data_IF_498961992954
#
_entry.id   IF_498961992954
#
_cell.length_a   1.000
_cell.length_b   1.000
_cell.length_c   1.000
_cell.angle_alpha   90.00
_cell.angle_beta   90.00
_cell.angle_gamma   90.00
#
_symmetry.space_group_name_H-M   'P 1'
#
loop_
_entity.id
_entity.type
_entity.pdbx_description
1 polymer ?
#
# COMPACT_ATOMS: atom_id res chain seq x y z
N UNK A 1 6.06 11.35 17.86
CA UNK A 1 4.48 11.62 17.04
C UNK A 1 4.87 13.00 16.33
N UNK A 2 5.21 13.41 14.96
CA UNK A 2 5.31 14.50 14.41
C UNK A 2 3.76 15.02 13.36
N UNK A 3 2.88 16.01 14.29
CA UNK A 3 1.83 16.12 14.03
C UNK A 3 2.18 17.49 12.65
N UNK A 4 1.05 17.44 11.66
CA UNK A 4 1.48 18.40 10.53
C UNK A 4 0.67 19.62 10.55
N UNK A 5 0.64 20.75 9.89
CA UNK A 5 -0.09 22.21 10.51
C UNK A 5 -1.01 21.61 9.27
N UNK A 6 -2.40 22.55 8.81
CA UNK A 6 -3.03 22.55 7.94
C UNK A 6 -2.73 23.24 6.46
N UNK A 7 -1.34 23.66 6.63
CA UNK A 7 -0.59 24.19 5.15
C UNK A 7 0.40 23.04 4.73
N UNK A 8 0.45 22.19 6.02
CA UNK A 8 1.49 21.28 5.51
C UNK A 8 0.85 19.75 4.98
N UNK A 9 -0.48 19.91 5.67
CA UNK A 9 -1.61 18.68 5.28
C UNK A 9 -2.12 19.09 3.97
N UNK A 10 -2.22 20.49 2.89
CA UNK A 10 -2.41 20.73 2.13
C UNK A 10 -1.48 20.48 0.98
N UNK A 11 0.02 20.62 1.43
CA UNK A 11 1.10 20.17 0.47
C UNK A 11 1.22 18.73 0.23
N UNK A 12 0.67 18.31 1.21
CA UNK A 12 0.75 16.43 1.00
C UNK A 12 -0.49 16.04 0.52
N UNK A 13 -1.52 16.72 0.62
CA UNK A 13 -2.81 16.47 -0.48
C UNK A 13 -2.59 16.80 -1.96
N UNK A 14 -1.48 17.97 -2.31
CA UNK A 14 -1.33 18.24 -4.08
C UNK A 14 -0.35 16.63 -4.22
N UNK A 15 0.95 16.80 -3.43
CA UNK A 15 1.34 15.27 -3.66
C UNK A 15 0.82 14.20 -3.62
N UNK A 16 -0.13 13.89 -2.68
CA UNK A 16 -1.19 12.66 -3.04
C UNK A 16 -2.12 12.54 -4.15
N UNK A 17 -2.23 13.72 -4.61
CA UNK A 17 -2.96 13.96 -5.72
C UNK A 17 -2.26 13.10 -6.96
N UNK A 18 -1.09 14.20 -7.37
CA UNK A 18 0.17 13.42 -7.96
C UNK A 18 0.20 12.24 -8.37
N UNK A 19 0.35 11.85 -7.03
CA UNK A 19 0.91 10.48 -6.10
C UNK A 19 -0.74 9.29 -7.12
N UNK A 20 -1.58 9.24 -6.79
CA UNK A 20 -2.87 8.89 -6.91
C UNK A 20 -2.93 8.99 -8.39
N UNK A 21 -2.80 9.98 -9.18
CA UNK A 21 -3.16 10.06 -10.73
C UNK A 21 -2.04 9.32 -11.24
N UNK A 22 -0.72 9.28 -10.98
CA UNK A 22 0.69 8.26 -11.06
C UNK A 22 0.34 7.24 -11.20
N UNK A 23 -0.27 6.75 -9.83
CA UNK A 23 -0.69 4.56 -9.49
C UNK A 23 -2.02 4.31 -10.79
N UNK A 24 -3.23 5.56 -11.33
CA UNK A 24 -3.91 5.14 -12.17
C UNK A 24 -3.39 4.98 -13.28
N UNK A 25 -2.60 5.65 -13.58
CA UNK A 25 -1.93 5.74 -15.08
C UNK A 25 -1.28 4.40 -14.88
N UNK A 26 -0.40 3.94 -13.80
CA UNK A 26 0.21 2.93 -13.94
C UNK A 26 -0.85 1.57 -14.38
N UNK A 27 -1.69 1.49 -13.52
CA UNK A 27 -3.01 0.39 -13.18
C UNK A 27 -3.80 0.44 -14.44
N UNK A 28 -3.63 1.46 -15.64
CA UNK A 28 -4.37 1.33 -16.48
C UNK A 28 -3.27 0.79 -17.82
N UNK A 29 -1.79 0.62 -17.27
CA UNK A 29 -0.95 0.05 -18.47
C UNK A 29 -0.73 -1.54 -18.13
N UNK A 30 -1.64 -1.85 -16.81
CA UNK A 30 -1.64 -3.37 -16.45
C UNK A 30 -2.06 -4.03 -17.49
N UNK A 31 -1.02 -5.29 -18.15
CA UNK A 31 -2.13 -5.97 -18.92
C UNK A 31 -0.54 -7.33 -19.25
N UNK A 32 -1.39 -8.23 -19.36
CA UNK A 32 -0.09 -9.31 -20.43
C UNK A 32 0.96 -8.60 -20.80
N UNK A 33 2.01 -9.25 -21.07
CA UNK A 33 3.41 -8.79 -21.88
C UNK A 33 4.27 -7.49 -21.37
N UNK A 34 3.74 -6.59 -20.24
CA UNK A 34 4.11 -5.39 -20.21
C UNK A 34 5.21 -5.91 -18.95
N UNK A 35 6.67 -5.42 -18.76
CA UNK A 35 7.19 -6.00 -18.10
C UNK A 35 6.92 -4.61 -16.36
N UNK A 36 8.01 -5.77 -15.55
CA UNK A 36 7.36 -4.31 -13.70
C UNK A 36 8.70 -3.55 -14.29
N UNK A 37 9.94 -3.81 -14.98
CA UNK A 37 10.80 -2.36 -15.17
C UNK A 37 10.04 -1.26 -16.10
N UNK A 38 9.22 -1.81 -17.32
CA UNK A 38 8.40 -1.09 -17.88
C UNK A 38 7.29 -0.08 -16.84
N UNK A 39 6.37 -0.40 -16.23
CA UNK A 39 6.00 0.39 -15.08
C UNK A 39 7.10 1.24 -14.36
N UNK A 40 8.52 0.58 -13.73
CA UNK A 40 8.96 1.62 -13.28
C UNK A 40 9.19 2.40 -13.48
N UNK A 41 9.67 2.37 -14.95
CA UNK A 41 10.20 3.81 -15.72
C UNK A 41 9.10 4.46 -16.23
N UNK A 42 7.71 4.31 -16.67
CA UNK A 42 6.97 5.10 -16.78
C UNK A 42 6.62 5.95 -15.28
N UNK A 43 6.41 5.20 -14.04
CA UNK A 43 6.03 5.57 -12.97
C UNK A 43 7.39 6.95 -12.70
N UNK A 44 8.39 6.75 -13.02
CA UNK A 44 10.04 7.84 -12.63
C UNK A 44 9.01 9.02 -14.17
N UNK A 45 8.96 8.70 -15.05
CA UNK A 45 8.48 9.82 -15.79
C UNK A 45 7.70 10.46 -15.74
N UNK A 46 6.33 10.00 -15.18
CA UNK A 46 4.77 10.57 -14.40
C UNK A 46 5.20 11.26 -13.74
N UNK A 47 5.69 10.99 -12.57
CA UNK A 47 5.97 11.63 -11.68
C UNK A 47 6.77 13.24 -11.29
N UNK A 48 8.17 13.06 -12.56
CA UNK A 48 8.83 14.08 -12.95
C UNK A 48 8.34 14.88 -13.76
N UNK A 49 7.56 14.20 -14.91
CA UNK A 49 6.54 15.46 -15.71
C UNK A 49 5.50 16.23 -14.87
N UNK A 50 4.91 15.97 -13.55
CA UNK A 50 4.19 16.70 -12.63
C UNK A 50 5.29 17.62 -11.21
N UNK A 51 6.40 17.50 -11.89
CA UNK A 51 7.08 18.44 -10.76
C UNK A 51 7.24 17.42 -9.72
N UNK A 52 7.63 16.70 -9.19
CA UNK A 52 8.02 15.88 -8.26
C UNK A 52 8.87 14.61 -8.12
N UNK A 53 8.76 14.28 -7.02
CA UNK A 53 10.14 13.42 -6.92
C UNK A 53 9.63 11.79 -6.75
N UNK A 54 10.57 10.81 -7.21
CA UNK A 54 10.13 9.49 -6.97
C UNK A 54 10.65 9.41 -5.29
N UNK A 55 9.47 9.25 -4.13
CA UNK A 55 9.68 9.25 -3.10
C UNK A 55 10.78 7.23 -2.44
N UNK A 56 10.58 6.92 -2.78
CA UNK A 56 11.48 5.11 -2.77
C UNK A 56 12.62 5.29 -3.13
N UNK A 57 12.94 6.20 -4.57
CA UNK A 57 14.66 6.52 -4.81
C UNK A 57 15.21 7.30 -3.70
N UNK A 58 14.46 8.09 -2.32
CA UNK A 58 15.23 8.28 -1.74
C UNK A 58 15.86 8.08 -0.49
N UNK A 59 15.21 6.41 -0.64
CA UNK A 59 15.48 5.38 0.65
C UNK A 59 16.82 5.09 0.26
N UNK A 60 17.68 4.91 1.38
CA UNK A 60 18.99 4.96 1.08
C UNK A 60 19.38 3.80 0.55
N UNK A 61 20.00 2.70 -0.77
CA UNK A 61 20.27 2.07 -1.24
C UNK A 61 19.03 1.43 -2.35
N UNK A 62 18.00 1.94 -2.32
CA UNK A 62 16.72 1.62 -3.29
C UNK A 62 16.69 2.07 -4.42
N UNK A 63 17.04 1.81 -5.68
CA UNK A 63 17.33 2.30 -7.22
C UNK A 63 16.08 2.72 -7.83
N UNK A 64 14.36 2.00 -7.44
CA UNK A 64 13.83 2.33 -8.10
C UNK A 64 12.28 3.24 -7.94
N UNK A 65 11.34 3.42 -8.30
CA UNK A 65 10.42 4.34 -8.34
C UNK A 65 9.45 3.73 -7.28
N UNK A 66 9.15 2.48 -7.73
CA UNK A 66 8.25 1.65 -7.66
C UNK A 66 9.16 0.56 -6.59
N UNK A 67 7.72 -0.24 -5.94
CA UNK A 67 7.93 -1.36 -5.60
C UNK A 67 6.86 -2.27 -6.34
N UNK A 68 7.21 -3.34 -6.81
CA UNK A 68 5.86 -4.10 -7.34
C UNK A 68 6.29 -5.65 -7.05
N UNK A 69 4.95 -5.86 -6.47
CA UNK A 69 4.71 -7.66 -5.68
C UNK A 69 3.65 -8.09 -6.26
N UNK A 70 4.48 -8.84 -7.05
CA UNK A 70 3.29 -9.70 -7.97
C UNK A 70 3.35 -11.31 -7.52
N UNK A 71 2.15 -11.74 -7.70
CA UNK A 71 1.93 -13.06 -6.73
C UNK A 71 2.05 -13.31 -5.58
N UNK A 72 3.09 -14.01 -5.66
CA UNK A 72 3.63 -14.66 -3.73
C UNK A 72 4.54 -13.39 -3.21
N UNK A 73 4.93 -12.26 -4.26
CA UNK A 73 5.73 -11.42 -3.51
C UNK A 73 4.28 -10.55 -2.46
N UNK A 74 5.12 -10.37 -1.77
CA UNK A 74 4.47 -9.86 0.04
C UNK A 74 4.83 -7.91 -0.32
N UNK A 75 5.41 -7.65 -0.35
CA UNK A 75 5.99 -6.26 -0.13
C UNK A 75 7.43 -6.35 -0.53
N UNK A 76 7.72 -4.68 -0.91
CA UNK A 76 9.02 -4.61 -1.33
C UNK A 76 10.01 -5.45 -2.43
N UNK A 77 8.93 -5.37 -3.67
CA UNK A 77 9.50 -6.53 -4.44
C UNK A 77 10.18 -5.29 -5.57
N UNK A 78 11.31 -5.76 -5.94
CA UNK A 78 12.25 -5.06 -7.21
C UNK A 78 11.77 -5.25 -8.18
N UNK A 79 11.16 -4.55 -9.25
CA UNK A 79 10.89 -4.33 -10.35
C UNK A 79 11.56 -5.11 -11.35
N UNK A 80 11.88 -5.93 -12.31
CA UNK A 80 12.30 -6.86 -12.42
C UNK A 80 12.07 -7.13 -14.52
N UNK A 81 12.37 -7.58 -15.55
CA UNK A 81 12.44 -8.39 -16.53
C UNK A 81 10.82 -8.79 -16.27
N UNK A 82 10.55 -9.56 -15.71
CA UNK A 82 9.29 -10.60 -15.66
C UNK A 82 8.65 -9.74 -16.50
N UNK A 83 7.84 -10.99 -17.29
CA UNK A 83 6.59 -10.09 -18.31
C UNK A 83 5.17 -10.93 -17.44
N UNK A 84 4.16 -9.65 -17.06
CA UNK A 84 3.08 -10.06 -16.44
C UNK A 84 2.82 -11.21 -17.33
N UNK A 85 1.18 -11.80 -17.05
CA UNK A 85 0.96 -13.16 -17.47
C UNK A 85 -0.60 -13.00 -17.03
N UNK A 86 -1.70 -13.50 -18.13
CA UNK A 86 -2.97 -14.03 -17.57
C UNK A 86 -2.97 -14.67 -16.03
N UNK A 87 -4.14 -14.24 -15.19
CA UNK A 87 -4.30 -15.04 -13.95
C UNK A 87 -2.90 -14.19 -12.50
N UNK A 88 -2.06 -13.22 -13.63
CA UNK A 88 -1.33 -13.25 -12.35
C UNK A 88 -2.41 -11.84 -11.57
N UNK A 89 -1.60 -11.97 -10.22
CA UNK A 89 -1.85 -10.56 -9.53
C UNK A 89 -0.44 -9.88 -9.27
N UNK A 90 -0.55 -8.53 -9.23
CA UNK A 90 0.13 -7.29 -9.32
C UNK A 90 -0.23 -6.00 -8.27
N UNK A 91 0.55 -6.16 -7.26
CA UNK A 91 0.45 -5.11 -6.24
C UNK A 91 2.00 -3.95 -6.55
N UNK A 92 1.01 -2.75 -6.95
CA UNK A 92 2.23 -1.49 -7.19
C UNK A 92 1.81 -0.56 -6.01
N UNK A 93 3.14 -0.62 -5.35
CA UNK A 93 3.14 0.70 -4.85
C UNK A 93 4.29 1.37 -4.98
N UNK A 94 3.84 2.79 -4.92
CA UNK A 94 4.29 3.83 -4.91
C UNK A 94 4.34 5.40 -4.31
N UNK A 95 5.73 5.58 -3.78
CA UNK A 95 6.03 7.21 -3.13
C UNK A 95 6.15 8.61 -3.89
N UNK A 96 5.27 9.12 -3.76
CA UNK A 96 5.94 10.49 -4.06
C UNK A 96 6.62 11.66 -2.95
N UNK A 97 7.93 12.36 -3.37
CA UNK A 97 7.87 13.63 -2.55
C UNK A 97 7.49 14.60 -3.17
N UNK A 98 7.05 15.48 -2.65
CA UNK A 98 6.22 16.80 -3.22
C UNK A 98 6.68 17.94 -2.05
N UNK A 99 7.66 18.46 -2.46
CA UNK A 99 7.49 20.35 -1.39
C UNK A 99 8.07 20.11 -0.05
N UNK A 100 8.60 19.10 0.20
CA UNK A 100 8.99 18.74 1.25
C UNK A 100 8.29 17.73 2.18
N UNK A 101 7.58 17.13 1.52
CA UNK A 101 6.58 15.60 2.29
C UNK A 101 6.63 14.70 1.48
N UNK A 102 6.59 13.43 1.88
CA UNK A 102 6.06 12.37 1.47
C UNK A 102 4.60 11.99 1.56
N UNK A 103 4.31 11.09 -0.18
CA UNK A 103 2.91 10.69 0.47
C UNK A 103 3.22 8.97 -0.15
N UNK A 104 2.38 8.24 0.16
CA UNK A 104 2.63 6.77 -0.45
C UNK A 104 0.98 5.89 -0.35
N UNK A 105 1.18 5.03 -1.63
CA UNK A 105 -0.07 4.47 -1.87
C UNK A 105 0.33 2.88 -2.71
N UNK A 106 -0.54 2.03 -2.43
CA UNK A 106 -0.47 1.14 -3.27
C UNK A 106 -1.83 0.47 -3.20
N UNK A 107 -2.08 -0.61 -4.25
CA UNK A 107 -2.75 -0.77 -5.10
C UNK A 107 -2.67 -2.14 -5.47
N UNK A 108 -3.58 -3.41 -5.30
CA UNK A 108 -3.19 -4.47 -6.06
C UNK A 108 -4.16 -4.95 -7.02
N UNK A 109 -3.65 -5.15 -8.55
CA UNK A 109 -4.84 -5.88 -9.37
C UNK A 109 -4.64 -7.31 -9.69
N UNK A 110 -5.70 -8.08 -10.40
CA UNK A 110 -5.63 -8.92 -11.30
C UNK A 110 -5.33 -8.54 -12.50
N UNK A 111 -4.58 -9.50 -13.13
CA UNK A 111 -4.37 -9.61 -14.83
C UNK A 111 -5.29 -10.29 -15.63
N UNK A 112 -6.37 -9.79 -15.64
CA UNK A 112 -7.57 -10.50 -16.83
C UNK A 112 -7.21 -10.45 -17.94
N UNK A 113 -7.66 -11.50 -18.83
CA UNK A 113 -8.19 -11.07 -20.32
C UNK A 113 -9.68 -11.76 -20.43
N UNK A 114 -10.44 -10.23 -21.04
CA UNK A 114 -11.48 -10.02 -21.25
C UNK A 114 -12.19 -11.13 -22.26
N UNK A 115 -11.26 -11.90 -22.97
CA UNK A 115 -12.03 -12.71 -23.79
C UNK A 115 -12.07 -14.32 -23.45
N UNK A 116 -12.21 -14.59 -22.24
CA UNK A 116 -12.18 -16.11 -21.39
C UNK A 116 -13.14 -15.58 -20.24
N UNK A 117 -14.27 -16.77 -20.16
CA UNK A 117 -15.41 -17.26 -19.37
C UNK A 117 -14.07 -17.42 -17.56
N UNK A 118 -14.91 -16.64 -16.48
CA UNK A 118 -14.29 -16.75 -15.12
C UNK A 118 -14.00 -18.12 -14.48
N UNK A 119 -12.95 -18.37 -13.81
CA UNK A 119 -12.95 -19.64 -13.32
C UNK A 119 -13.22 -19.38 -12.03
N UNK A 120 -13.65 -20.32 -10.98
CA UNK A 120 -13.95 -20.85 -9.66
C UNK A 120 -12.47 -19.81 -9.15
N UNK A 121 -11.16 -20.31 -9.43
CA UNK A 121 -9.86 -19.14 -9.17
C UNK A 121 -9.55 -17.91 -9.20
N UNK A 122 -10.27 -17.54 -10.52
CA UNK A 122 -10.60 -15.98 -11.04
C UNK A 122 -11.39 -15.40 -9.81
N UNK A 123 -12.21 -15.79 -9.44
CA UNK A 123 -13.70 -15.57 -8.62
C UNK A 123 -12.99 -15.86 -7.41
N UNK A 124 -11.68 -16.50 -6.64
CA UNK A 124 -11.26 -16.33 -5.60
C UNK A 124 -10.50 -15.61 -5.49
N UNK A 125 -9.64 -15.30 -6.45
CA UNK A 125 -8.90 -13.86 -6.55
C UNK A 125 -9.90 -12.60 -6.18
N UNK A 126 -10.33 -12.25 -7.14
CA UNK A 126 -11.47 -11.31 -6.96
C UNK A 126 -11.94 -10.99 -5.51
N UNK A 127 -12.33 -12.01 -5.20
CA UNK A 127 -12.77 -12.35 -3.59
C UNK A 127 -11.86 -11.81 -2.43
N UNK A 128 -10.64 -12.33 -2.67
CA UNK A 128 -9.16 -11.89 -1.85
C UNK A 128 -9.12 -10.70 -2.33
N UNK A 129 -9.00 -9.88 -3.35
CA UNK A 129 -8.91 -8.49 -4.03
C UNK A 129 -9.92 -7.28 -2.97
N UNK A 130 -10.98 -7.80 -3.23
CA UNK A 130 -12.58 -7.41 -2.71
C UNK A 130 -12.17 -6.88 -0.88
N UNK A 131 -11.71 -8.53 -0.68
CA UNK A 131 -11.64 -8.10 1.07
C UNK A 131 -10.59 -7.39 1.22
N UNK A 132 -9.36 -6.89 0.55
CA UNK A 132 -8.18 -6.42 0.97
C UNK A 132 -8.34 -4.76 0.95
N UNK A 133 -9.66 -3.99 0.01
CA UNK A 133 -9.56 -3.18 -0.37
C UNK A 133 -11.29 -2.55 1.01
N UNK A 134 -11.69 -3.57 1.00
CA UNK A 134 -12.79 -3.32 1.89
C UNK A 134 -12.15 -3.12 3.40
N UNK A 135 -11.18 -4.14 3.58
CA UNK A 135 -10.22 -3.99 4.82
C UNK A 135 -9.81 -2.32 5.35
N UNK A 136 -9.04 -2.16 4.49
CA UNK A 136 -8.44 -0.96 4.10
C UNK A 136 -9.57 0.51 4.09
N UNK A 137 -10.39 0.03 3.65
CA UNK A 137 -11.12 1.38 3.57
C UNK A 137 -11.93 1.80 4.61
N UNK A 138 -12.47 0.13 5.43
CA UNK A 138 -13.41 0.20 6.85
C UNK A 138 -12.21 0.73 7.96
N UNK A 139 -10.75 0.27 8.09
CA UNK A 139 -9.56 0.79 8.55
C UNK A 139 -9.75 2.37 8.69
N UNK A 140 -9.61 2.50 7.52
CA UNK A 140 -9.55 4.53 7.08
C UNK A 140 -10.97 4.90 7.58
N UNK A 141 -12.18 3.81 7.85
CA UNK A 141 -13.77 4.41 8.51
C UNK A 141 -13.34 5.23 9.74
N UNK A 142 -12.29 3.80 10.72
CA UNK A 142 -12.29 4.08 12.39
C UNK A 142 -11.03 5.15 12.71
N UNK A 143 -9.99 5.50 11.57
CA UNK A 143 -9.13 6.45 11.88
C UNK A 143 -9.82 7.66 12.66
N UNK A 144 -10.52 7.91 13.45
CA UNK A 144 -11.14 9.16 14.04
C UNK A 144 -10.40 10.06 15.04
N UNK A 145 -10.32 10.99 15.11
CA UNK A 145 -10.04 11.78 16.04
C UNK A 145 -10.26 11.68 17.75
N UNK A 146 -8.97 10.99 18.39
CA UNK A 146 -9.48 10.56 19.78
C UNK A 146 -10.11 9.01 19.63
N UNK A 147 -9.91 8.17 18.65
CA UNK A 147 -9.58 6.70 18.54
C UNK A 147 -8.28 6.77 18.15
N UNK A 148 -8.03 5.58 18.62
CA UNK A 148 -6.43 4.72 18.43
C UNK A 148 -5.97 4.11 17.31
N UNK A 149 -4.78 3.60 17.16
CA UNK A 149 -4.35 2.89 15.91
C UNK A 149 -4.82 1.27 16.77
N UNK A 150 -5.11 1.22 17.23
CA UNK A 150 -5.36 -0.38 17.61
C UNK A 150 -6.82 -0.81 17.49
N UNK A 151 -7.97 0.46 17.09
CA UNK A 151 -9.28 0.37 16.09
C UNK A 151 -8.80 -0.23 14.86
N UNK A 152 -7.51 0.62 14.18
CA UNK A 152 -7.68 0.49 12.99
C UNK A 152 -6.87 -0.87 12.63
N UNK A 153 -6.30 -1.60 13.81
CA UNK A 153 -5.34 -2.73 13.20
C UNK A 153 -6.63 -3.62 13.68
N UNK A 154 -7.66 -3.67 14.92
CA UNK A 154 -8.60 -4.55 14.99
C UNK A 154 -9.67 -4.41 13.74
N UNK A 155 -10.56 -3.46 13.26
CA UNK A 155 -10.88 -3.49 12.12
C UNK A 155 -10.33 -3.78 11.02
N UNK A 156 -8.96 -3.79 10.44
CA UNK A 156 -8.19 -4.66 8.95
C UNK A 156 -8.17 -5.97 9.42
N UNK A 157 -7.62 -6.46 10.68
CA UNK A 157 -7.58 -7.82 11.30
C UNK A 157 -8.79 -8.78 11.11
N UNK A 158 -9.90 -8.26 11.57
CA UNK A 158 -11.63 -8.59 11.42
C UNK A 158 -12.04 -9.07 10.43
N UNK A 159 -11.75 -7.88 9.43
CA UNK A 159 -12.17 -8.60 8.70
C UNK A 159 -11.42 -9.22 7.02
N UNK A 160 -10.05 -9.04 7.59
CA UNK A 160 -9.10 -10.19 6.70
C UNK A 160 -9.39 -11.43 6.81
N UNK A 161 -8.91 -11.60 8.25
CA UNK A 161 -8.63 -13.16 8.82
C UNK A 161 -10.90 -14.06 9.22
N UNK A 162 -11.46 -12.77 9.51
CA UNK A 162 -12.76 -13.06 9.18
C UNK A 162 -13.20 -13.75 8.19
N UNK A 163 -12.49 -13.46 6.64
CA UNK A 163 -12.91 -13.68 5.24
C UNK A 163 -11.75 -15.09 5.13
N UNK A 164 -11.01 -15.37 5.98
CA UNK A 164 -10.07 -16.57 6.09
C UNK A 164 -8.76 -16.55 5.85
N UNK A 165 -8.20 -15.21 5.35
CA UNK A 165 -7.17 -14.79 5.36
C UNK A 165 -5.86 -14.75 5.58
N UNK A 166 -4.59 -14.10 5.56
CA UNK A 166 -3.86 -14.00 6.59
C UNK A 166 -3.67 -12.65 6.98
N UNK A 167 -3.55 -12.10 7.99
CA UNK A 167 -2.30 -10.68 7.85
C UNK A 167 -1.01 -11.11 8.06
N UNK A 168 -0.42 -10.07 7.59
CA UNK A 168 0.77 -9.83 7.95
C UNK A 168 1.84 -9.70 9.08
N UNK A 169 2.27 -10.02 9.93
CA UNK A 169 2.65 -9.75 11.10
C UNK A 169 4.23 -9.12 11.29
N UNK A 170 5.06 -9.06 10.20
CA UNK A 170 6.59 -8.57 10.18
C UNK A 170 6.26 -7.46 9.54
N UNK A 171 5.15 -6.60 8.50
CA UNK A 171 5.41 -5.27 8.39
C UNK A 171 3.99 -4.79 8.97
N UNK A 172 4.25 -3.56 8.70
CA UNK A 172 2.82 -2.68 9.35
C UNK A 172 3.01 -1.28 8.69
N UNK A 173 2.11 -0.51 8.75
CA UNK A 173 2.04 0.80 8.26
C UNK A 173 2.49 2.02 9.21
N UNK A 174 3.11 2.75 8.62
CA UNK A 174 3.72 3.81 9.41
C UNK A 174 2.56 5.42 9.49
N UNK A 175 3.76 6.08 10.42
CA UNK A 175 3.49 7.56 9.95
C UNK A 175 4.31 8.30 8.87
N UNK A 176 4.07 9.08 8.06
CA UNK A 176 4.40 9.70 6.72
C UNK A 176 4.19 11.16 6.67
N UNK A 177 5.37 11.78 6.44
CA UNK A 177 5.65 13.26 6.27
C UNK A 177 6.97 13.65 5.63
N UNK A 178 7.71 14.44 6.70
CA UNK A 178 9.02 15.01 6.10
C UNK A 178 10.09 13.61 5.35
N UNK A 179 9.85 12.38 6.50
CA UNK A 179 10.38 10.82 6.01
C UNK A 179 9.13 10.35 5.96
N UNK A 180 9.80 9.72 4.39
CA UNK A 180 9.02 8.14 4.59
C UNK A 180 8.02 7.79 5.31
N UNK A 181 8.98 7.24 5.97
CA UNK A 181 8.78 6.00 7.58
C UNK A 181 8.37 7.31 8.67
N UNK A 182 7.72 7.63 9.54
CA UNK A 182 7.54 8.34 10.65
C UNK A 182 6.92 7.51 11.89
N UNK A 183 7.31 7.66 12.99
CA UNK A 183 6.11 7.43 13.99
C UNK A 183 4.63 7.84 14.26
N UNK A 184 3.99 7.37 14.39
CA UNK A 184 3.21 5.94 14.67
C UNK A 184 3.87 4.50 13.86
N UNK A 185 4.19 3.38 14.69
CA UNK A 185 3.78 2.12 13.89
C UNK A 185 2.12 2.04 13.85
N UNK A 186 1.18 1.50 11.94
CA UNK A 186 -0.02 1.35 12.45
C UNK A 186 -0.33 -0.48 11.63
N UNK A 187 0.11 -1.52 12.33
CA UNK A 187 0.35 -2.72 11.82
C UNK A 187 -1.38 -2.86 11.91
N UNK A 188 -1.27 -3.56 10.92
CA UNK A 188 -2.88 -4.10 10.31
C UNK A 188 -3.05 -5.39 11.03
N UNK A 189 -3.02 -5.92 12.18
CA UNK A 189 -3.25 -6.19 13.34
C UNK A 189 -2.86 -5.90 14.86
N UNK A 190 -3.80 -6.34 15.89
CA UNK A 190 -3.54 -5.95 16.87
C UNK A 190 -2.81 -6.65 17.96
N UNK A 191 -1.87 -6.17 18.14
CA UNK A 191 -0.53 -6.72 18.82
C UNK A 191 -0.65 -6.66 20.66
N UNK A 192 -1.40 -5.69 20.70
CA UNK A 192 -1.27 -5.16 22.16
C UNK A 192 -2.93 -4.45 22.45
N UNK A 193 -3.37 -4.35 23.75
CA UNK A 193 -4.67 -3.94 23.84
C UNK A 193 -4.54 -2.49 23.16
N UNK A 194 -5.75 -1.97 22.66
CA UNK A 194 -6.52 -0.88 22.18
C UNK A 194 -5.77 0.60 23.11
N UNK A 195 -6.23 0.12 24.27
CA UNK A 195 -5.67 1.33 25.63
C UNK A 195 -4.20 1.98 25.37
N UNK A 196 -3.35 0.78 24.91
CA UNK A 196 -1.77 1.06 25.33
C UNK A 196 -1.05 1.56 23.54
N UNK A 197 -1.64 1.46 22.49
CA UNK A 197 -1.86 1.57 20.96
C UNK A 197 -1.95 3.25 20.95
N UNK A 198 -1.23 3.93 20.06
CA UNK A 198 -0.82 5.46 19.96
C UNK A 198 -2.00 6.39 20.12
N UNK A 199 -2.58 6.94 20.42
CA UNK A 199 -3.92 7.90 19.81
C UNK A 199 -4.03 8.63 18.89
N UNK A 200 -4.79 8.55 18.04
CA UNK A 200 -5.12 9.16 16.62
C UNK A 200 -5.13 11.07 17.49
N UNK A 201 -4.50 11.88 17.27
CA UNK A 201 -4.23 13.07 17.51
C UNK A 201 -4.28 14.06 16.11
N UNK A 202 -5.14 15.61 15.88
CA UNK A 202 -5.48 15.92 14.79
C UNK A 202 -4.17 16.31 14.27
N UNK A 203 -3.80 16.17 12.66
CA UNK A 203 -2.83 16.66 11.84
C UNK A 203 -1.54 15.25 12.34
N UNK A 204 -2.46 14.33 12.48
CA UNK A 204 -1.35 12.96 12.14
C UNK A 204 -1.42 12.55 10.68
N UNK A 205 -0.43 12.10 10.18
CA UNK A 205 -0.72 11.41 8.99
C UNK A 205 -0.02 10.13 9.14
N UNK A 206 -0.74 9.11 8.59
CA UNK A 206 -0.18 8.51 8.30
C UNK A 206 -0.42 7.23 7.21
N UNK A 207 0.57 6.32 7.00
CA UNK A 207 -0.04 5.20 5.74
C UNK A 207 -0.73 3.80 6.17
N UNK A 208 -2.16 4.26 6.18
CA UNK A 208 -2.76 3.28 6.49
C UNK A 208 -2.54 1.98 5.39
N UNK A 209 -1.80 0.18 5.52
CA UNK A 209 -1.95 -0.41 5.25
C UNK A 209 -2.54 -1.96 5.41
N UNK A 210 -2.99 -2.63 4.39
CA UNK A 210 -3.27 -3.54 4.40
C UNK A 210 -2.72 -4.66 3.68
N UNK A 211 -1.62 -5.29 4.56
CA UNK A 211 -0.73 -6.78 4.31
C UNK A 211 -1.43 -8.16 4.14
N UNK A 212 -1.80 -8.35 3.35
CA UNK A 212 -1.94 -9.60 3.61
C UNK A 212 -2.31 -11.32 2.40
N UNK A 213 -1.97 -12.12 3.38
CA UNK A 213 -2.00 -13.49 2.43
C UNK A 213 -3.09 -14.35 1.99
N UNK A 214 -3.28 -14.79 1.39
CA UNK A 214 -3.98 -16.01 0.78
C UNK A 214 -4.05 -17.25 1.61
N UNK A 215 -3.10 -17.37 2.00
CA UNK A 215 -2.69 -18.60 2.91
C UNK A 215 -2.13 -18.22 4.42
N UNK A 216 -1.14 -18.79 4.40
CA UNK A 216 0.19 -18.05 6.02
C UNK A 216 0.35 -17.03 5.88
N UNK A 217 0.22 -16.68 7.26
CA UNK A 217 0.97 -14.81 7.75
C UNK A 217 2.69 -14.54 7.84
N UNK A 218 3.03 -16.04 7.65
CA UNK A 218 5.09 -16.06 7.66
C UNK A 218 5.21 -15.86 6.03
N UNK A 219 6.36 -14.88 6.26
CA UNK A 219 7.55 -14.56 5.04
C UNK A 219 8.63 -14.70 5.12
N UNK A 220 9.27 -14.86 4.35
CA UNK A 220 10.97 -14.61 4.11
C UNK A 220 10.91 -13.91 3.19
N UNK A 221 12.74 -13.59 2.72
CA UNK A 221 13.01 -12.68 1.35
C UNK A 221 12.93 -13.97 0.33
N UNK A 222 12.04 -13.00 -0.92
CA UNK A 222 12.38 -13.55 -1.87
C UNK A 222 13.81 -14.25 -2.55
N UNK A 223 14.76 -13.68 -2.45
CA UNK A 223 15.81 -13.45 -3.12
C UNK A 223 17.05 -12.58 -2.21
N UNK A 224 18.12 -12.59 -2.92
CA UNK A 224 19.70 -11.69 -2.64
C UNK A 224 19.58 -10.67 -2.48
N UNK A 225 18.17 -9.75 -3.22
CA UNK A 225 18.28 -8.69 -3.25
C UNK A 225 18.26 -7.39 -2.04
N UNK A 226 18.36 -8.14 -1.07
CA UNK A 226 17.91 -7.54 0.35
C UNK A 226 16.52 -6.48 0.37
N UNK A 227 15.54 -6.47 -0.35
CA UNK A 227 14.62 -5.67 -0.61
C UNK A 227 12.98 -6.92 -0.43
N UNK A 228 12.89 -7.84 -1.39
CA UNK A 228 11.27 -8.32 -1.71
C UNK A 228 11.67 -9.35 -1.03
N UNK A 229 10.33 -9.31 0.09
CA UNK A 229 9.94 -10.08 0.76
C UNK A 229 8.61 -11.05 0.20
N UNK A 230 8.32 -12.47 0.23
CA UNK A 230 7.55 -13.12 -0.59
C UNK A 230 6.65 -13.72 1.09
N UNK A 231 5.61 -14.65 0.73
CA UNK A 231 4.91 -15.03 1.64
C UNK A 231 5.79 -16.77 1.53
N UNK A 232 5.88 -17.24 2.93
CA UNK A 232 6.51 -18.81 2.71
C UNK A 232 5.67 -19.55 2.21
N UNK A 233 4.52 -19.70 2.36
CA UNK A 233 3.55 -21.03 1.79
C UNK A 233 3.24 -20.61 0.06
N UNK A 234 4.23 -19.47 -0.51
CA UNK A 234 3.64 -19.09 -1.99
C UNK A 234 2.34 -19.29 -2.30
N UNK A 235 1.96 -18.54 -1.58
CA UNK A 235 0.17 -17.89 -1.64
C UNK A 235 0.10 -16.94 -2.09
N UNK A 236 -0.84 -16.17 -2.74
CA UNK A 236 -0.93 -14.92 -3.62
C UNK A 236 -1.03 -14.01 -2.10
N UNK A 237 -0.03 -12.98 -2.46
CA UNK A 237 -0.59 -11.62 -1.32
C UNK A 237 -0.97 -10.57 -2.15
N UNK A 238 -1.53 -9.74 -1.64
CA UNK A 238 -2.71 -8.34 -1.85
C UNK A 238 -1.69 -7.14 -0.32
N UNK A 239 -1.23 -5.99 -1.26
CA UNK A 239 -1.31 -4.81 -0.57
C UNK A 239 -2.08 -3.74 -1.14
N UNK A 240 -3.02 -2.86 -0.27
CA UNK A 240 -3.54 -1.76 -0.42
C UNK A 240 -3.24 -0.81 0.99
N UNK A 241 -2.98 0.14 0.09
CA UNK A 241 -2.78 1.09 0.94
C UNK A 241 -3.14 2.71 0.15
N UNK A 242 -3.74 3.52 1.85
CA UNK A 242 -3.76 4.82 1.62
C UNK A 242 -2.88 5.89 2.61
N UNK A 243 -2.35 7.35 2.04
CA UNK A 243 -1.85 8.16 2.78
C UNK A 243 -3.22 9.04 3.58
N UNK A 244 -3.45 8.75 5.07
CA UNK A 244 -4.61 10.01 5.35
C UNK A 244 -4.25 11.01 6.71
N UNK A 245 -5.01 12.05 6.32
CA UNK A 245 -4.67 13.01 7.42
C UNK A 245 -5.82 12.38 8.53
N UNK A 246 -4.98 13.01 9.64
CA UNK A 246 -6.70 12.58 11.17
C UNK A 246 -7.09 14.12 10.88
N UNK A 247 -8.07 14.51 10.75
CA UNK A 247 -8.90 15.90 11.02
C UNK A 247 -10.11 16.08 11.85
N UNK A 248 -10.25 17.23 12.36
CA UNK A 248 -11.63 16.87 12.99
C UNK A 248 -12.97 16.80 13.05
N UNK A 249 -13.02 16.34 11.65
CA UNK A 249 -14.17 16.22 10.60
C UNK A 249 -14.24 14.48 10.18
N UNK A 250 -12.91 13.77 10.69
CA UNK A 250 -12.44 12.88 10.48
C UNK A 250 -11.31 12.50 9.37
N UNK A 251 -11.06 11.34 8.98
CA UNK A 251 -9.80 10.82 8.05
C UNK A 251 -10.19 11.78 7.17
N UNK A 252 -8.71 12.33 6.74
CA UNK A 252 -8.99 13.03 5.22
C UNK A 252 -7.98 11.89 4.03
N UNK A 253 -8.19 11.35 3.36
CA UNK A 253 -7.54 10.63 2.25
C UNK A 253 -7.03 11.74 1.53
N UNK A 254 -5.77 11.74 1.97
CA UNK A 254 -4.78 12.24 0.64
C UNK A 254 -4.38 11.74 -0.78
N UNK A 255 -4.09 10.19 -0.61
CA UNK A 255 -4.41 9.73 -1.79
C UNK A 255 -5.41 8.96 -1.97
N UNK A 256 -6.39 9.92 -3.06
CA UNK A 256 -7.11 9.52 -3.35
C UNK A 256 -7.76 9.32 -4.92
N UNK A 257 -7.70 8.28 -5.67
CA UNK A 257 -8.17 8.42 -7.12
C UNK A 257 -9.50 9.14 -7.60
#
# INVERSE_FOLDING_TARGET
MHVKTSNEISIMLEGGKILAEVLSNLLSKVRPGVSELELDTLAEKLIKEKGAEPGFKRVKGYKHTICVSTNDVVVHGVPTEYRLKVGDIIGIDCGVYYKGFNTDMAETVKISNIKYQTSKRDDEIDKFLKTGKRALEEGIKVARLGNRVGHISKKIQDIVEGAGYSVVRSLVGHGVGKSLHEEPEVPGYLNERIEQTPLLVEGLTIAVEVIYNMGKKDVIYANNDGWSIKSKDSSLSGLFERTIAITKDGPLVLTQV
#
